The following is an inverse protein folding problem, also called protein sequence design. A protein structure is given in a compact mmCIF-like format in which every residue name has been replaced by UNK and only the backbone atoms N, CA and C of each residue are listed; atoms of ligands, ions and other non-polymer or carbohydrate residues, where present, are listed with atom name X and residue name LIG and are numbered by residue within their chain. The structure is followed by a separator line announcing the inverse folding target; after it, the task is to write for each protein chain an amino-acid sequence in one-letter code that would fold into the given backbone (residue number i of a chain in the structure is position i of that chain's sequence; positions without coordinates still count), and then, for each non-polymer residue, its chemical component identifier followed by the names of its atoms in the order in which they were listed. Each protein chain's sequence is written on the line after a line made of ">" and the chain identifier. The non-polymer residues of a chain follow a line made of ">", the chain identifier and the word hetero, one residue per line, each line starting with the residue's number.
data_IF_635952917695
#
_entry.id   IF_635952917695
#
_cell.length_a   1.000
_cell.length_b   1.000
_cell.length_c   1.000
_cell.angle_alpha   90.00
_cell.angle_beta   90.00
_cell.angle_gamma   90.00
#
_symmetry.space_group_name_H-M   'P 1'
#
loop_
_entity.id
_entity.type
_entity.pdbx_description
1 polymer ?
#
# COMPACT_ATOMS: atom_id res chain seq x y z
N UNK A 1 -27.43 7.20 0.45
CA UNK A 1 -25.85 6.98 -0.56
C UNK A 1 -24.86 7.49 0.08
N UNK A 2 -24.61 8.24 1.28
CA UNK A 2 -23.76 9.32 1.76
C UNK A 2 -23.29 7.93 2.85
N UNK A 3 -24.66 7.52 3.45
CA UNK A 3 -24.00 6.18 4.54
C UNK A 3 -23.46 5.00 4.41
N UNK A 4 -23.48 4.47 2.95
CA UNK A 4 -23.32 3.52 2.34
C UNK A 4 -22.01 3.37 1.84
N UNK A 5 -21.18 5.01 1.35
CA UNK A 5 -20.31 5.49 1.65
C UNK A 5 -19.33 5.31 2.90
N UNK A 6 -19.82 6.26 3.66
CA UNK A 6 -19.04 6.14 4.98
C UNK A 6 -19.01 4.97 5.72
N UNK A 7 -19.89 4.21 5.98
CA UNK A 7 -19.85 2.33 6.12
C UNK A 7 -18.65 2.11 5.43
N UNK A 8 -18.40 1.49 4.17
CA UNK A 8 -17.45 1.00 3.18
C UNK A 8 -16.26 1.50 3.84
N UNK A 9 -16.22 3.09 3.71
CA UNK A 9 -14.62 4.00 4.16
C UNK A 9 -14.40 3.43 5.21
N UNK A 10 -15.39 3.15 6.32
CA UNK A 10 -15.40 3.50 7.72
C UNK A 10 -14.23 1.62 8.00
N UNK A 11 -15.27 0.78 7.12
CA UNK A 11 -15.07 -0.65 6.98
C UNK A 11 -13.30 -1.04 7.07
N UNK A 12 -12.92 -0.35 5.39
CA UNK A 12 -11.50 -0.76 4.76
C UNK A 12 -10.71 -0.17 5.73
N UNK A 13 -11.01 1.18 5.99
CA UNK A 13 -9.94 1.85 7.33
C UNK A 13 -9.70 1.10 8.31
N UNK A 14 -10.60 0.44 8.72
CA UNK A 14 -10.37 0.19 10.10
C UNK A 14 -9.86 -1.90 10.43
N UNK A 15 -9.79 -1.84 8.72
CA UNK A 15 -9.06 -3.00 8.46
C UNK A 15 -7.50 -2.62 7.67
N UNK A 16 -7.47 -1.91 7.90
CA UNK A 16 -5.59 -1.16 7.73
C UNK A 16 -4.73 -1.22 8.73
N UNK A 17 -4.84 -1.10 9.59
CA UNK A 17 -3.91 -0.78 10.87
C UNK A 17 -3.50 -2.54 11.61
N UNK A 18 -4.55 -3.01 11.74
CA UNK A 18 -4.76 -4.29 12.26
C UNK A 18 -4.05 -5.56 11.46
N UNK A 19 -4.07 -5.81 9.98
CA UNK A 19 -3.42 -6.54 9.12
C UNK A 19 -2.19 -6.08 9.12
N UNK A 20 -1.87 -4.82 8.26
CA UNK A 20 -0.28 -4.57 8.27
C UNK A 20 0.25 -4.34 9.44
N UNK A 21 0.40 -4.49 10.43
CA UNK A 21 1.35 -4.38 11.51
C UNK A 21 2.04 -5.24 12.05
N UNK A 22 1.33 -6.24 12.04
CA UNK A 22 1.73 -7.55 12.39
C UNK A 22 2.80 -8.06 10.98
N UNK A 23 2.01 -7.97 9.60
CA UNK A 23 2.76 -8.60 8.56
C UNK A 23 4.41 -7.96 8.61
N UNK A 24 4.73 -6.69 8.76
CA UNK A 24 5.94 -6.27 9.13
C UNK A 24 7.00 -7.28 9.69
N UNK A 25 6.07 -7.52 10.68
CA UNK A 25 7.55 -8.38 11.83
C UNK A 25 7.68 -9.46 11.55
N UNK A 26 6.43 -10.38 10.76
CA UNK A 26 6.71 -11.48 10.26
C UNK A 26 7.58 -11.26 8.67
N UNK A 27 7.75 -10.73 7.96
CA UNK A 27 8.34 -9.93 6.78
C UNK A 27 10.15 -10.30 7.15
N UNK A 28 9.98 -8.84 8.13
CA UNK A 28 11.26 -8.28 8.42
C UNK A 28 11.73 -8.88 9.39
N UNK A 29 11.34 -9.57 10.22
CA UNK A 29 11.54 -9.97 12.00
C UNK A 29 11.63 -8.65 12.77
N UNK A 30 12.17 -9.08 14.26
CA UNK A 30 11.75 -7.80 15.12
C UNK A 30 13.19 -6.78 15.42
N UNK A 31 14.41 -7.41 14.85
CA UNK A 31 15.56 -6.68 15.33
C UNK A 31 15.58 -5.16 14.50
N UNK A 32 14.71 -4.80 13.60
CA UNK A 32 14.96 -3.41 13.19
C UNK A 32 13.63 -2.72 13.04
N UNK A 33 12.66 -3.46 12.82
CA UNK A 33 11.20 -3.06 12.52
C UNK A 33 11.14 -1.73 12.83
N UNK A 34 11.29 -1.04 14.30
CA UNK A 34 11.25 0.37 14.14
C UNK A 34 11.83 1.34 12.98
N UNK A 35 12.60 0.93 12.71
CA UNK A 35 13.71 1.78 11.42
C UNK A 35 12.81 1.61 10.44
N UNK A 36 12.33 0.49 9.68
CA UNK A 36 11.65 0.11 8.49
C UNK A 36 10.62 1.19 8.99
N UNK A 37 9.76 1.11 9.64
CA UNK A 37 8.25 1.59 9.83
C UNK A 37 8.63 3.24 9.81
N UNK A 38 9.25 3.68 10.74
CA UNK A 38 9.88 5.09 10.51
C UNK A 38 10.05 5.80 8.78
N UNK A 39 11.09 4.68 7.98
CA UNK A 39 10.62 5.00 6.79
C UNK A 39 9.76 4.90 6.13
N UNK A 40 8.89 4.41 6.26
CA UNK A 40 7.58 4.26 5.51
C UNK A 40 6.73 4.99 6.11
N UNK A 41 6.81 5.65 7.64
CA UNK A 41 5.61 6.72 7.86
C UNK A 41 6.38 8.21 7.31
N UNK A 42 7.73 8.46 7.29
CA UNK A 42 8.34 9.10 6.84
C UNK A 42 7.71 9.85 4.80
N UNK A 43 7.51 8.26 4.28
CA UNK A 43 7.58 8.58 3.04
C UNK A 43 5.78 8.61 2.73
N UNK A 44 4.80 8.35 4.01
CA UNK A 44 3.42 7.95 4.10
C UNK A 44 3.11 9.96 4.01
N UNK A 45 4.07 10.44 4.95
CA UNK A 45 3.48 11.71 5.02
C UNK A 45 4.24 12.86 4.34
N UNK A 46 5.57 12.73 3.45
CA UNK A 46 5.73 13.09 2.42
C UNK A 46 4.56 12.94 1.22
N UNK A 47 4.10 11.76 0.95
CA UNK A 47 2.87 11.70 -0.39
C UNK A 47 1.61 12.07 0.21
N UNK A 48 1.30 12.22 1.61
CA UNK A 48 0.28 13.22 1.96
C UNK A 48 0.31 14.92 2.03
N UNK A 49 1.41 14.81 2.37
CA UNK A 49 2.12 16.81 1.47
C UNK A 49 1.84 16.47 -0.07
N UNK A 50 1.98 15.99 -1.03
CA UNK A 50 2.16 15.66 -2.29
C UNK A 50 0.79 16.07 -2.99
N UNK A 51 0.00 15.46 -1.94
CA UNK A 51 -1.34 15.27 -2.57
C UNK A 51 -2.36 16.24 -2.71
N UNK A 52 -2.24 17.03 -1.94
CA UNK A 52 -2.77 18.77 -1.62
C UNK A 52 -2.08 19.71 -2.89
N UNK A 53 -0.75 19.64 -2.66
CA UNK A 53 -0.21 20.13 -3.84
C UNK A 53 -0.90 19.75 -5.19
N UNK A 54 -0.63 18.82 -5.93
CA UNK A 54 -1.34 18.05 -6.92
C UNK A 54 -2.45 18.35 -6.91
N UNK A 55 -3.76 18.12 -6.31
CA UNK A 55 -4.76 18.78 -6.51
C UNK A 55 -5.10 20.40 -6.15
N UNK A 56 -3.86 21.14 -5.97
CA UNK A 56 -4.24 22.40 -5.92
C UNK A 56 -3.87 23.05 -7.05
N UNK A 57 -2.80 22.13 -7.88
CA UNK A 57 -2.56 23.05 -9.35
C UNK A 57 -3.55 22.52 -10.20
N UNK A 58 -4.48 20.93 -9.71
CA UNK A 58 -5.08 21.10 -10.99
C UNK A 58 -6.67 21.74 -10.74
N UNK A 59 -7.31 22.17 -9.50
CA UNK A 59 -7.79 23.42 -9.13
C UNK A 59 -7.69 25.11 -9.89
N UNK A 60 -6.45 25.64 -9.87
CA UNK A 60 -5.53 26.47 -10.24
C UNK A 60 -6.03 25.59 -11.95
N UNK A 61 -5.72 25.26 -12.51
CA UNK A 61 -5.97 24.65 -13.77
C UNK A 61 -7.68 25.14 -14.76
N UNK A 62 -8.33 25.08 -13.52
CA UNK A 62 -9.57 25.22 -13.61
C UNK A 62 -10.56 23.92 -13.95
N UNK A 63 -10.07 22.76 -13.55
CA UNK A 63 -10.69 21.30 -13.57
C UNK A 63 -12.06 21.72 -12.45
N UNK A 64 -13.21 20.99 -13.58
CA UNK A 64 -14.25 20.58 -12.90
C UNK A 64 -14.29 19.73 -11.89
N UNK A 65 -14.96 20.04 -10.86
CA UNK A 65 -15.23 19.34 -9.84
C UNK A 65 -15.03 17.54 -10.04
N UNK A 66 -16.11 17.25 -10.88
CA UNK A 66 -15.89 15.69 -11.60
C UNK A 66 -14.79 15.25 -12.11
N UNK A 67 -13.69 16.08 -12.58
CA UNK A 67 -12.77 15.81 -13.06
C UNK A 67 -11.53 15.25 -11.63
N UNK A 68 -11.98 16.18 -10.86
CA UNK A 68 -11.30 15.55 -9.71
C UNK A 68 -11.60 14.68 -8.73
N UNK A 69 -12.63 14.42 -8.69
CA UNK A 69 -13.18 13.31 -8.17
C UNK A 69 -12.90 12.21 -8.78
N UNK A 70 -12.60 11.73 -10.17
CA UNK A 70 -12.34 10.76 -10.67
C UNK A 70 -10.66 10.55 -10.28
N UNK A 71 -10.12 11.27 -10.55
CA UNK A 71 -8.53 11.67 -10.53
C UNK A 71 -8.74 10.82 -9.01
N UNK A 72 -9.03 11.31 -7.79
CA UNK A 72 -8.97 11.02 -6.27
C UNK A 72 -9.52 9.47 -6.01
N UNK A 73 -10.22 9.04 -7.72
CA UNK A 73 -11.02 8.08 -7.25
C UNK A 73 -10.10 6.72 -8.02
N UNK A 74 -9.31 7.42 -9.12
CA UNK A 74 -8.31 6.34 -10.17
C UNK A 74 -7.16 5.74 -9.48
N UNK A 75 -6.46 6.90 -8.15
CA UNK A 75 -5.42 7.01 -7.59
C UNK A 75 -5.41 5.55 -6.35
N UNK A 76 -6.02 5.40 -5.74
CA UNK A 76 -6.34 4.10 -4.84
C UNK A 76 -6.31 2.77 -5.37
N UNK A 77 -6.99 3.22 -6.63
CA UNK A 77 -7.40 1.88 -7.49
C UNK A 77 -6.28 1.32 -8.47
N UNK A 78 -5.52 2.50 -9.11
CA UNK A 78 -3.79 2.34 -9.66
C UNK A 78 -2.94 1.64 -8.37
N UNK A 79 -3.02 2.15 -7.66
CA UNK A 79 -2.29 2.25 -6.46
C UNK A 79 -2.60 0.01 -5.69
N UNK A 80 -3.53 -0.05 -5.47
CA UNK A 80 -4.33 -2.05 -5.54
C UNK A 80 -3.65 -2.60 -6.49
N UNK A 81 -4.35 -1.91 -7.74
CA UNK A 81 -3.57 -2.94 -9.33
C UNK A 81 -2.36 -3.11 -8.90
N UNK A 82 -0.92 -2.49 -8.72
CA UNK A 82 0.11 -2.23 -8.64
C UNK A 82 0.21 -3.40 -7.50
N UNK A 83 -0.50 -3.29 -6.57
CA UNK A 83 -0.08 -3.92 -5.52
C UNK A 83 -0.22 -5.29 -5.84
N UNK A 84 -1.35 -5.65 -6.41
CA UNK A 84 -1.90 -7.27 -6.95
C UNK A 84 -0.54 -7.51 -7.70
N UNK A 85 -0.54 -6.73 -8.84
CA UNK A 85 0.74 -7.10 -10.17
C UNK A 85 1.78 -7.96 -9.15
N UNK A 86 2.54 -6.86 -7.97
CA UNK A 86 3.82 -7.68 -7.38
C UNK A 86 3.24 -8.49 -6.32
N UNK A 87 2.13 -8.81 -5.81
CA UNK A 87 1.78 -10.27 -5.44
C UNK A 87 1.74 -11.35 -6.09
N UNK A 88 1.27 -11.13 -7.55
CA UNK A 88 1.66 -12.16 -8.71
C UNK A 88 2.96 -12.07 -9.11
N UNK A 89 3.43 -11.34 -9.05
CA UNK A 89 4.67 -11.67 -9.25
C UNK A 89 6.11 -12.38 -7.95
N UNK A 90 5.63 -11.97 -7.09
CA UNK A 90 6.31 -12.55 -5.74
C UNK A 90 6.11 -13.88 -6.01
N UNK A 91 4.51 -14.41 -6.86
CA UNK A 91 4.39 -16.10 -6.39
C UNK A 91 5.26 -16.52 -7.64
N UNK A 92 5.56 -16.08 -8.83
CA UNK A 92 6.47 -16.60 -9.61
C UNK A 92 7.74 -16.99 -9.42
N UNK A 93 8.71 -15.75 -8.31
CA UNK A 93 9.92 -15.97 -7.64
C UNK A 93 9.84 -17.53 -7.13
N UNK A 94 8.52 -17.07 -6.35
CA UNK A 94 8.97 -18.24 -4.57
C UNK A 94 8.89 -19.60 -5.87
N UNK A 95 8.60 -19.93 -6.44
CA UNK A 95 8.60 -21.08 -7.15
C UNK A 95 10.09 -21.94 -8.11
N UNK A 96 10.96 -20.55 -7.75
CA UNK A 96 12.57 -21.23 -8.33
C UNK A 96 13.30 -21.50 -6.95
N UNK A 97 12.50 -21.23 -5.39
CA UNK A 97 13.09 -21.36 -4.79
C UNK A 97 12.91 -22.39 -3.70
N UNK A 98 11.83 -23.40 -4.44
CA UNK A 98 11.62 -24.98 -3.95
C UNK A 98 12.68 -25.91 -4.43
N UNK A 99 13.36 -25.87 -5.42
CA UNK A 99 14.53 -26.89 -6.15
C UNK A 99 16.03 -26.56 -5.73
N UNK A 100 16.27 -25.65 -4.48
CA UNK A 100 17.75 -25.84 -4.30
C UNK A 100 18.41 -25.00 -2.77
N UNK A 101 17.65 -25.96 -2.28
CA UNK A 101 17.67 -26.28 -0.49
C UNK A 101 18.53 -27.95 -0.73
N UNK A 102 19.83 -28.47 -1.01
CA UNK A 102 20.81 -29.59 -1.20
C UNK A 102 20.43 -30.09 0.84
N UNK A 103 19.65 -31.42 1.11
CA UNK A 103 19.89 -32.04 2.50
C UNK A 103 20.49 -31.63 3.26
N UNK A 104 20.64 -30.58 4.52
CA UNK A 104 21.59 -30.56 5.61
C UNK A 104 22.10 -32.35 6.38
N UNK A 105 23.07 -32.68 5.48
CA UNK A 105 23.38 -33.65 6.05
C UNK A 105 23.76 -33.79 7.38
N UNK A 106 23.15 -34.26 8.30
CA UNK A 106 23.50 -34.74 9.87
C UNK A 106 24.86 -34.52 9.95
N UNK A 107 25.79 -34.12 10.84
CA UNK A 107 26.64 -34.06 11.49
C UNK A 107 27.15 -33.30 13.11
#
# INVERSE_FOLDING_TARGET
>A
MVWVYFGCFGFIQGGVYPVVTPIWAELYGTRHLGGIKAVMHALMVFASALSPAGIGLMIDAGLPLNALLLVMGAVPIMAGALGYFGCLAGKTIGKHEGEQTPPLEDK
#
